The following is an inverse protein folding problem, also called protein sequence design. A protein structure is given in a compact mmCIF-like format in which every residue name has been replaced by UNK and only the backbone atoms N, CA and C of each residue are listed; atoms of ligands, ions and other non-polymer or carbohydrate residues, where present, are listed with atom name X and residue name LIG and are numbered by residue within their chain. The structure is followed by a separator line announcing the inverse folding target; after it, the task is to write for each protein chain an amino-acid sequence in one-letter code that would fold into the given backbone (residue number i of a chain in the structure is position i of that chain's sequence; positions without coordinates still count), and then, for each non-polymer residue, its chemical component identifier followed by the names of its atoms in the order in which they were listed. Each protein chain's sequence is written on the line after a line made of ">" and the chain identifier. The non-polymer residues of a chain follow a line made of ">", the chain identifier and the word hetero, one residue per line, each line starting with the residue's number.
data_IF_445327356639
#
_entry.id   IF_445327356639
#
_cell.length_a   1.000
_cell.length_b   1.000
_cell.length_c   1.000
_cell.angle_alpha   90.00
_cell.angle_beta   90.00
_cell.angle_gamma   90.00
#
_symmetry.space_group_name_H-M   'P 1'
#
loop_
_entity.id
_entity.type
_entity.pdbx_description
1 polymer ?
#
# COMPACT_ATOMS: atom_id res chain seq x y z
N UNK A 1 3.72 -12.64 -14.47
CA UNK A 1 3.50 -12.43 -13.08
C UNK A 1 3.54 -10.72 -12.53
N UNK A 2 4.56 -10.14 -11.98
CA UNK A 2 5.03 -9.25 -11.19
C UNK A 2 3.66 -8.01 -11.33
N UNK A 3 3.79 -7.60 -12.93
CA UNK A 3 2.98 -6.29 -13.07
C UNK A 3 1.73 -6.40 -12.78
N UNK A 4 0.84 -7.36 -12.62
CA UNK A 4 -0.04 -7.24 -12.44
C UNK A 4 -0.60 -7.58 -10.81
N UNK A 5 0.33 -7.85 -9.68
CA UNK A 5 0.21 -7.92 -8.65
C UNK A 5 0.99 -6.54 -8.01
N UNK A 6 2.16 -6.04 -8.72
CA UNK A 6 2.58 -4.44 -8.41
C UNK A 6 1.21 -3.21 -8.58
N UNK A 7 0.21 -3.66 -8.93
CA UNK A 7 -0.35 -2.62 -9.99
C UNK A 7 -1.87 -3.40 -8.87
N UNK A 8 -1.76 -4.25 -8.68
CA UNK A 8 -3.41 -4.52 -7.21
C UNK A 8 -2.79 -3.67 -5.95
N UNK A 9 -1.59 -3.93 -5.76
CA UNK A 9 -0.51 -3.34 -4.06
C UNK A 9 -0.91 -2.02 -4.19
N UNK A 10 -0.56 -1.26 -5.39
CA UNK A 10 -0.41 0.24 -5.75
C UNK A 10 -2.06 0.84 -5.62
N UNK A 11 -2.76 -0.10 -6.29
CA UNK A 11 -4.34 0.24 -6.24
C UNK A 11 -5.26 0.37 -4.93
N UNK A 12 -4.57 -0.48 -4.20
CA UNK A 12 -5.18 -0.65 -2.86
C UNK A 12 -4.56 0.21 -2.11
N UNK A 13 -3.41 0.67 -1.89
CA UNK A 13 -2.35 0.73 -0.71
C UNK A 13 -2.67 2.25 -1.47
N UNK A 14 -2.64 3.09 -2.57
CA UNK A 14 -2.60 4.56 -3.14
C UNK A 14 -3.65 5.25 -2.53
N UNK A 15 -4.72 4.47 -2.09
CA UNK A 15 -6.14 5.34 -1.44
C UNK A 15 -5.76 5.87 -0.31
N UNK A 16 -5.01 4.41 0.41
CA UNK A 16 -4.55 5.11 2.21
C UNK A 16 -3.31 6.13 2.15
N UNK A 17 -2.49 6.10 1.22
CA UNK A 17 -1.67 6.90 1.39
C UNK A 17 -2.29 8.70 1.07
N UNK A 18 -3.38 9.10 0.07
CA UNK A 18 -3.53 9.99 0.16
C UNK A 18 -5.18 10.30 0.99
N UNK A 19 -5.21 9.42 2.49
CA UNK A 19 -6.44 10.08 3.38
C UNK A 19 -7.28 9.80 2.84
N UNK A 20 -7.56 9.02 2.03
CA UNK A 20 -9.05 8.97 0.92
C UNK A 20 -9.27 7.21 1.21
N UNK A 21 -10.52 7.45 1.95
CA UNK A 21 -11.31 5.62 2.23
C UNK A 21 -10.93 5.12 0.89
N UNK A 22 -10.63 3.80 1.43
CA UNK A 22 -10.85 2.89 -0.02
C UNK A 22 -12.45 2.52 -0.30
N UNK A 23 -12.37 2.90 -2.23
CA UNK A 23 -14.08 2.48 -2.29
C UNK A 23 -14.36 1.31 -2.46
N UNK A 24 -15.18 1.20 -1.46
CA UNK A 24 -16.18 -0.48 -0.93
C UNK A 24 -17.27 -1.06 -2.26
N UNK A 25 -17.20 -1.90 -2.58
CA UNK A 25 -18.16 -2.59 -3.24
C UNK A 25 -18.11 -2.58 -4.69
N UNK A 26 -19.35 -1.68 -5.51
CA UNK A 26 -19.31 -1.95 -6.50
C UNK A 26 -18.33 -0.39 -7.31
N UNK A 27 -17.94 0.47 -6.35
CA UNK A 27 -17.14 2.05 -7.11
C UNK A 27 -16.12 1.08 -6.98
N UNK A 28 -15.32 0.40 -6.20
CA UNK A 28 -13.82 0.15 -6.52
C UNK A 28 -13.69 -0.02 -7.83
N UNK A 29 -14.75 -0.90 -8.58
CA UNK A 29 -14.09 -1.70 -9.60
C UNK A 29 -14.17 -0.34 -10.41
N UNK A 30 -14.69 1.24 -10.43
CA UNK A 30 -14.42 1.91 -11.32
C UNK A 30 -13.71 2.70 -10.58
N UNK A 31 -13.52 2.76 -9.42
CA UNK A 31 -12.05 4.07 -8.95
C UNK A 31 -10.72 3.64 -9.55
N UNK A 32 -10.30 4.57 -9.81
CA UNK A 32 -8.75 4.73 -10.11
C UNK A 32 -7.70 5.20 -9.05
N UNK A 33 -6.91 4.66 -8.74
CA UNK A 33 -6.29 4.76 -7.37
C UNK A 33 -5.47 6.03 -7.99
N UNK A 34 -5.61 7.32 -7.16
CA UNK A 34 -4.66 8.02 -7.06
C UNK A 34 -3.37 7.85 -7.95
N UNK A 35 -2.58 8.98 -8.19
CA UNK A 35 -1.29 8.78 -8.93
C UNK A 35 -0.53 9.32 -7.62
N UNK A 36 0.00 8.28 -6.51
CA UNK A 36 0.93 8.80 -5.35
C UNK A 36 2.52 8.17 -5.93
N UNK A 37 3.22 9.71 -6.03
CA UNK A 37 4.55 9.29 -6.01
C UNK A 37 5.36 8.79 -5.40
N UNK A 38 5.99 7.82 -5.73
CA UNK A 38 6.77 6.73 -4.67
C UNK A 38 7.85 7.19 -3.66
N UNK A 39 8.20 8.51 -3.95
CA UNK A 39 9.45 9.07 -3.20
C UNK A 39 8.63 9.60 -1.88
N UNK A 40 6.87 9.14 -1.49
CA UNK A 40 6.42 9.45 -0.53
C UNK A 40 6.58 8.32 0.24
N UNK A 41 6.89 7.51 0.35
CA UNK A 41 7.56 6.37 0.77
C UNK A 41 8.76 6.77 1.61
N UNK A 42 9.49 7.46 0.99
CA UNK A 42 10.90 7.67 1.99
C UNK A 42 11.11 8.35 2.53
N UNK A 43 9.80 9.39 2.97
CA UNK A 43 9.33 10.53 3.84
C UNK A 43 9.48 9.79 5.38
N UNK A 44 10.40 10.31 6.52
CA UNK A 44 9.93 9.59 7.86
C UNK A 44 8.85 9.83 8.34
N UNK A 45 7.76 10.23 8.40
CA UNK A 45 6.35 10.22 7.80
C UNK A 45 5.69 8.86 7.53
N UNK A 46 6.04 8.65 6.57
CA UNK A 46 5.76 7.16 5.60
C UNK A 46 5.02 5.93 6.80
N UNK A 47 6.09 5.87 7.46
CA UNK A 47 5.94 4.56 8.84
C UNK A 47 4.72 4.76 9.40
N UNK A 48 4.35 5.70 9.83
CA UNK A 48 3.37 6.16 11.21
C UNK A 48 1.98 6.07 10.05
N UNK A 49 1.42 7.06 8.88
CA UNK A 49 0.66 7.24 8.11
C UNK A 49 0.11 5.39 7.47
N UNK A 50 1.70 4.82 7.52
CA UNK A 50 1.25 3.36 6.90
C UNK A 50 0.64 2.03 7.80
N UNK A 51 0.96 2.74 8.97
CA UNK A 51 0.58 1.91 10.26
C UNK A 51 -0.95 2.34 10.79
N UNK A 52 -1.47 3.33 10.51
CA UNK A 52 -2.59 4.15 10.86
C UNK A 52 -3.36 3.34 9.57
N UNK A 53 -3.47 3.62 8.22
CA UNK A 53 -4.22 2.74 7.04
C UNK A 53 -4.21 1.43 7.66
N UNK A 54 -2.80 0.44 8.28
CA UNK A 54 -3.18 -1.12 8.54
C UNK A 54 -3.90 -0.49 9.72
N UNK A 55 -4.54 0.29 10.52
CA UNK A 55 -5.29 -0.28 11.80
C UNK A 55 -6.74 -0.34 10.82
N UNK A 56 -6.64 1.33 9.89
CA UNK A 56 -7.60 1.24 9.56
C UNK A 56 -8.62 0.04 8.91
N UNK A 57 -7.89 -0.42 8.25
CA UNK A 57 -7.93 -1.41 6.88
C UNK A 57 -8.69 -2.90 8.19
N UNK A 58 -7.53 -3.15 8.88
CA UNK A 58 -7.97 -4.79 9.67
C UNK A 58 -9.24 -4.44 10.21
N UNK A 59 -9.50 -3.02 10.45
CA UNK A 59 -10.98 -3.02 11.45
C UNK A 59 -11.89 -3.09 10.41
N UNK A 60 -12.07 -3.15 8.63
CA UNK A 60 -12.76 -3.89 7.45
C UNK A 60 -13.13 -4.75 6.80
N UNK A 61 -11.25 -5.46 6.74
CA UNK A 61 -10.65 -6.63 5.97
C UNK A 61 -10.93 -7.74 7.07
N UNK A 62 -10.98 -8.83 6.36
CA UNK A 62 -10.66 -10.31 6.76
C UNK A 62 -9.32 -10.33 7.07
N UNK A 63 -8.87 -10.89 8.22
CA UNK A 63 -7.53 -11.50 8.61
C UNK A 63 -6.52 -11.77 7.38
N UNK A 64 -7.09 -13.03 6.38
CA UNK A 64 -6.37 -13.53 5.37
C UNK A 64 -6.07 -12.51 4.61
N UNK A 65 -6.93 -11.42 3.84
CA UNK A 65 -6.98 -10.50 3.02
C UNK A 65 -6.27 -9.86 3.75
N UNK A 66 -6.12 -9.36 4.65
CA UNK A 66 -4.82 -8.42 5.05
C UNK A 66 -3.65 -8.63 5.23
N UNK A 67 -3.35 -9.89 5.61
CA UNK A 67 -1.84 -11.06 5.21
C UNK A 67 -1.88 -10.65 4.11
N UNK A 68 -2.97 -11.12 2.91
CA UNK A 68 -2.33 -11.25 1.68
C UNK A 68 -1.88 -9.78 1.15
N UNK A 69 -2.25 -8.90 1.36
CA UNK A 69 -2.52 -7.18 1.23
C UNK A 69 -0.96 -6.88 1.36
N UNK A 70 -0.17 -7.20 2.84
CA UNK A 70 0.81 -7.22 3.76
C UNK A 70 1.94 -7.87 3.14
N UNK A 71 1.62 -8.89 2.70
CA UNK A 71 2.97 -9.71 1.94
C UNK A 71 3.21 -8.87 0.57
N UNK A 72 2.33 -8.94 -0.09
CA UNK A 72 2.71 -8.38 -1.47
C UNK A 72 3.19 -7.01 -1.06
N UNK A 73 2.57 -5.92 -0.43
CA UNK A 73 3.37 -5.03 -0.15
C UNK A 73 4.65 -5.21 0.38
N UNK A 74 5.08 -5.61 1.22
CA UNK A 74 6.64 -5.94 1.70
C UNK A 74 7.50 -6.92 0.38
N UNK A 75 6.92 -7.74 -0.53
CA UNK A 75 7.76 -7.92 -1.47
C UNK A 75 7.96 -6.70 -2.61
N UNK A 76 6.64 -5.42 -2.98
CA UNK A 76 6.92 -4.79 -3.66
C UNK A 76 8.09 -3.57 -3.50
N UNK A 77 7.92 -3.35 -1.54
CA UNK A 77 9.00 -2.36 -1.30
C UNK A 77 10.18 -2.98 -1.08
N UNK A 78 10.28 -4.33 -1.22
CA UNK A 78 11.42 -4.89 -1.45
C UNK A 78 12.26 -4.38 -2.74
N UNK A 79 11.67 -5.13 -3.40
CA UNK A 79 11.88 -4.69 -4.92
C UNK A 79 12.19 -3.40 -5.42
N UNK A 80 11.27 -2.52 -4.33
CA UNK A 80 11.51 -1.00 -5.18
C UNK A 80 12.88 -0.80 -4.27
N UNK A 81 13.81 -1.11 -3.31
CA UNK A 81 14.52 -0.83 -2.54
C UNK A 81 15.61 -1.39 -3.65
N UNK A 82 15.60 -2.84 -3.95
CA UNK A 82 16.73 -3.32 -4.86
C UNK A 82 16.52 -2.26 -6.21
N UNK A 83 15.86 -1.61 -6.93
CA UNK A 83 15.71 -0.99 -7.70
C UNK A 83 16.74 0.41 -7.44
N UNK A 84 17.01 0.96 -6.11
CA UNK A 84 16.95 2.14 -5.78
C UNK A 84 15.81 3.29 -6.06
N UNK A 85 14.80 2.75 -6.04
CA UNK A 85 13.32 3.67 -6.35
C UNK A 85 12.96 4.20 -4.88
N UNK A 86 13.16 3.46 -3.42
CA UNK A 86 13.30 3.52 -2.38
C UNK A 86 14.42 3.30 -2.21
N UNK A 87 14.90 4.46 -0.93
CA UNK A 87 15.82 4.27 0.12
C UNK A 87 15.34 3.93 1.50
N UNK A 88 14.29 4.21 1.79
CA UNK A 88 13.65 4.04 3.19
C UNK A 88 13.07 2.60 2.80
N UNK A 89 13.07 1.78 4.00
CA UNK A 89 11.59 0.59 4.59
C UNK A 89 10.98 1.01 4.96
N UNK A 90 9.72 1.48 4.55
CA UNK A 90 8.69 2.32 5.33
C UNK A 90 7.52 1.02 6.42
N UNK A 91 8.20 -0.19 5.63
CA UNK A 91 7.20 -1.53 6.34
C UNK A 91 8.55 -1.88 7.47
N UNK A 92 9.17 -1.18 7.72
CA UNK A 92 10.36 -1.79 8.73
C UNK A 92 9.56 -1.20 10.37
N UNK A 93 9.14 -2.36 10.93
CA UNK A 93 8.60 -1.86 12.09
C UNK A 93 6.97 -2.44 12.85
N UNK A 94 6.48 -3.15 11.17
CA UNK A 94 4.99 -3.54 10.97
C UNK A 94 5.39 -5.05 11.26
#
# INVERSE_FOLDING_TARGET
>A
GSRRIYRIALTSWAWLLVERGVPVGRERRRARPPVVPLALLDRPEAAGRLADALARRAADADPRTLNRELSILRGAVAWWRTQGWLRADPMAGL
#
